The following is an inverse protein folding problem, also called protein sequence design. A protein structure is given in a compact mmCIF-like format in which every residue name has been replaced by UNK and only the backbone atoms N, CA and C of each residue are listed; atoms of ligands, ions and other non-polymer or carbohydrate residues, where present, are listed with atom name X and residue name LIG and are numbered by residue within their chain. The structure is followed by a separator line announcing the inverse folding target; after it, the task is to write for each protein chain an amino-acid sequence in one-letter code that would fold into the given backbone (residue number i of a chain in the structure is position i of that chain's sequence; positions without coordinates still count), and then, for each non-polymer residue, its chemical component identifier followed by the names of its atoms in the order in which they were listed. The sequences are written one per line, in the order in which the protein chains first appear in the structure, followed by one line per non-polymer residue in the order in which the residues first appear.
data_IF_555592735790
#
_entry.id   IF_555592735790
#
_cell.length_a   1.000
_cell.length_b   1.000
_cell.length_c   1.000
_cell.angle_alpha   90.00
_cell.angle_beta   90.00
_cell.angle_gamma   90.00
#
_symmetry.space_group_name_H-M   'P 1'
#
loop_
_entity.id
_entity.type
_entity.pdbx_description
1 polymer ?
#
# COMPACT_ATOMS: atom_id res chain seq x y z
N UNK A 1 4.30 15.68 -2.13
CA UNK A 1 3.53 14.79 -1.94
C UNK A 1 3.24 13.49 -1.43
N UNK A 2 2.28 12.85 -1.17
CA UNK A 2 1.87 11.77 -0.62
C UNK A 2 2.22 10.57 -1.87
N UNK A 3 3.07 9.65 -1.93
CA UNK A 3 3.00 9.05 -3.25
C UNK A 3 3.26 7.54 -2.66
N UNK A 4 2.34 6.53 -3.34
CA UNK A 4 2.91 5.04 -3.22
C UNK A 4 4.29 4.68 -3.64
N UNK A 5 5.06 4.44 -2.61
CA UNK A 5 6.36 3.67 -3.24
C UNK A 5 6.28 2.26 -3.04
N UNK A 6 5.63 1.40 -2.54
CA UNK A 6 5.89 0.28 -2.78
C UNK A 6 3.95 -0.20 -2.02
N UNK A 7 4.00 -1.40 -3.43
CA UNK A 7 2.44 -2.46 -2.81
C UNK A 7 2.82 -3.71 -2.67
N UNK A 8 2.38 -4.30 -1.81
CA UNK A 8 2.64 -5.89 -1.21
C UNK A 8 1.35 -6.54 -1.38
N UNK A 9 0.80 -7.35 -2.04
CA UNK A 9 -0.56 -7.91 -1.72
C UNK A 9 -0.31 -9.47 -1.59
N UNK A 10 -0.46 -9.84 -0.76
CA UNK A 10 -0.80 -11.43 -0.39
C UNK A 10 -2.32 -12.48 -0.14
N UNK A 11 -2.40 -13.20 -1.19
CA UNK A 11 -3.76 -14.01 -1.38
C UNK A 11 -4.90 -13.25 -1.37
N UNK A 12 -4.88 -12.45 -2.38
CA UNK A 12 -6.48 -11.84 -2.80
C UNK A 12 -6.88 -11.90 -3.84
N UNK A 13 -7.92 -12.13 -4.11
CA UNK A 13 -8.24 -13.27 -5.51
C UNK A 13 -7.83 -13.59 -6.38
N UNK A 14 -7.15 -13.31 -7.67
CA UNK A 14 -6.26 -13.79 -8.09
C UNK A 14 -4.55 -14.09 -8.17
N UNK A 15 -4.43 -13.62 -7.27
CA UNK A 15 -2.80 -13.13 -6.67
C UNK A 15 -3.00 -14.00 -5.09
N UNK A 16 -1.41 -14.54 -6.11
CA UNK A 16 -0.95 -15.37 -4.35
C UNK A 16 0.11 -14.29 -3.99
N UNK A 17 0.41 -13.94 -4.37
CA UNK A 17 2.04 -13.01 -4.20
C UNK A 17 2.22 -12.14 -5.01
N UNK A 18 2.12 -10.40 -5.32
CA UNK A 18 2.57 -9.68 -5.60
C UNK A 18 3.33 -8.26 -4.67
N UNK A 19 4.53 -8.42 -5.69
CA UNK A 19 5.14 -7.33 -4.73
C UNK A 19 6.37 -6.12 -5.92
N UNK A 20 5.60 -4.54 -5.86
CA UNK A 20 6.16 -4.25 -6.64
C UNK A 20 6.72 -2.44 -6.00
N UNK A 21 7.50 -2.35 -6.10
CA UNK A 21 8.58 -1.06 -6.21
C UNK A 21 8.03 0.24 -7.22
N UNK A 22 7.79 0.80 -6.92
CA UNK A 22 7.20 2.20 -8.06
C UNK A 22 8.39 2.88 -7.87
N UNK A 23 9.30 2.80 -6.83
CA UNK A 23 10.19 3.89 -6.70
C UNK A 23 9.51 5.85 -6.72
N UNK A 24 9.81 6.45 -7.73
CA UNK A 24 9.76 7.66 -7.66
C UNK A 24 8.92 8.40 -9.03
N UNK A 25 8.21 7.10 -9.53
CA UNK A 25 7.21 7.27 -10.90
C UNK A 25 6.08 7.82 -10.40
N UNK A 26 5.70 8.69 -11.17
CA UNK A 26 4.77 9.69 -11.22
C UNK A 26 3.52 9.26 -12.22
N UNK A 27 3.97 8.25 -13.17
CA UNK A 27 2.72 7.81 -13.96
C UNK A 27 3.51 6.09 -13.72
N UNK A 28 1.98 5.47 -13.38
CA UNK A 28 2.15 3.62 -13.48
C UNK A 28 1.00 3.26 -14.74
N UNK A 29 1.35 2.55 -15.42
CA UNK A 29 0.41 2.26 -16.65
C UNK A 29 0.94 0.55 -15.98
N UNK A 30 -0.68 -0.35 -16.10
CA UNK A 30 -1.19 -1.65 -15.89
C UNK A 30 -1.23 -1.87 -17.23
N UNK A 31 -0.26 -3.01 -17.41
CA UNK A 31 -0.63 -3.71 -19.11
C UNK A 31 -0.58 -5.04 -18.49
N UNK A 32 -2.00 -5.87 -20.04
CA UNK A 32 -1.84 -7.25 -20.04
C UNK A 32 -3.27 -7.58 -20.36
N UNK A 33 -3.61 -8.65 -20.80
CA UNK A 33 -4.80 -9.54 -20.88
C UNK A 33 -5.90 -9.38 -20.13
N UNK A 34 -6.92 -9.26 -21.09
CA UNK A 34 -8.31 -9.36 -20.00
C UNK A 34 -8.37 -10.84 -18.59
N UNK A 35 -8.59 -9.85 -17.54
CA UNK A 35 -8.70 -11.09 -15.97
C UNK A 35 -7.38 -10.99 -15.73
N UNK A 36 -6.23 -10.30 -16.35
CA UNK A 36 -4.98 -10.57 -15.18
C UNK A 36 -4.23 -10.00 -14.53
N UNK A 37 -5.44 -9.54 -13.60
CA UNK A 37 -5.30 -9.12 -11.95
C UNK A 37 -5.49 -7.52 -12.01
N UNK A 38 -5.15 -6.51 -13.16
CA UNK A 38 -5.07 -5.05 -13.34
C UNK A 38 -5.87 -4.68 -12.96
N UNK A 39 -7.28 -4.34 -12.49
CA UNK A 39 -8.10 -4.18 -11.90
C UNK A 39 -7.74 -4.95 -10.30
N UNK A 40 -8.09 -5.94 -10.11
CA UNK A 40 -7.60 -6.46 -9.02
C UNK A 40 -5.97 -5.77 -8.04
N UNK A 41 -5.14 -5.75 -8.69
CA UNK A 41 -4.16 -4.99 -8.16
C UNK A 41 -4.57 -3.23 -7.77
N UNK A 42 -5.49 -2.54 -8.76
CA UNK A 42 -6.16 -0.89 -8.52
C UNK A 42 -7.20 -0.74 -7.37
N UNK A 43 -7.88 -1.90 -7.24
CA UNK A 43 -8.94 -2.30 -6.07
C UNK A 43 -8.34 -2.85 -4.79
N UNK A 44 -6.93 -3.13 -4.70
CA UNK A 44 -6.27 -3.27 -3.72
C UNK A 44 -5.82 -2.05 -3.11
N UNK A 45 -5.04 -1.06 -4.09
CA UNK A 45 -4.16 -0.04 -3.78
C UNK A 45 -5.40 0.80 -3.20
N UNK A 46 -6.99 0.89 -3.48
CA UNK A 46 -8.18 1.28 -3.29
C UNK A 46 -8.41 0.91 -1.86
N UNK A 47 -8.05 -0.17 -1.61
CA UNK A 47 -8.58 -1.08 -0.46
C UNK A 47 -7.89 -0.61 0.85
N UNK A 48 -6.26 -0.38 0.59
CA UNK A 48 -5.50 -0.08 1.12
C UNK A 48 -5.31 1.58 1.60
N UNK A 49 -5.79 2.03 0.74
CA UNK A 49 -5.83 3.80 1.30
C UNK A 49 -7.01 4.53 1.36
N UNK A 50 -8.31 3.07 1.78
CA UNK A 50 -9.53 3.81 2.18
C UNK A 50 -9.56 4.61 3.40
N UNK A 51 -10.20 5.83 3.14
CA UNK A 51 -10.57 6.36 4.19
C UNK A 51 -11.57 5.65 5.27
N UNK A 52 -12.03 4.36 4.72
CA UNK A 52 -13.66 3.72 5.51
C UNK A 52 -12.75 2.12 6.47
N UNK A 53 -13.07 1.91 6.97
CA UNK A 53 -12.40 0.83 8.04
C UNK A 53 -13.48 -0.63 8.11
N UNK A 54 -14.52 0.16 7.36
CA UNK A 54 -15.50 -1.16 7.01
C UNK A 54 -15.99 -1.74 5.86
N UNK A 55 -14.19 -2.20 5.14
CA UNK A 55 -14.43 -2.92 3.72
C UNK A 55 -15.13 -4.05 3.89
N UNK A 56 -15.88 -4.20 2.73
CA UNK A 56 -16.71 -5.78 2.63
C UNK A 56 -15.78 -6.10 2.35
N UNK A 57 -15.79 -7.61 2.81
CA UNK A 57 -14.69 -8.62 2.49
C UNK A 57 -15.60 -10.09 2.26
N UNK A 58 -15.60 -10.50 1.33
CA UNK A 58 -16.40 -11.50 0.99
C UNK A 58 -15.13 -12.75 0.93
N UNK A 59 -16.08 -14.35 0.83
CA UNK A 59 -15.06 -15.81 0.88
C UNK A 59 -14.47 -15.66 -0.82
N UNK A 60 -15.07 -15.25 -1.82
CA UNK A 60 -14.69 -15.09 -2.86
C UNK A 60 -12.95 -14.15 -3.32
N UNK A 61 -12.82 -13.32 -2.13
CA UNK A 61 -11.99 -12.95 -2.29
C UNK A 61 -10.71 -13.18 -2.01
N UNK A 62 -10.62 -14.59 -1.54
CA UNK A 62 -9.46 -14.80 -1.23
C UNK A 62 -9.18 -15.57 -1.88
N UNK A 63 -7.90 -16.23 -2.22
CA UNK A 63 -7.49 -16.80 -2.96
C UNK A 63 -7.42 -18.35 -3.32
N UNK A 64 -7.77 -18.41 -4.59
CA UNK A 64 -8.77 -20.10 -4.54
C UNK A 64 -9.62 -20.29 -3.32
N UNK A 65 -10.34 -19.39 -2.96
CA UNK A 65 -11.33 -19.46 -2.02
C UNK A 65 -10.93 -19.77 -0.88
N UNK A 66 -9.59 -19.89 -0.38
CA UNK A 66 -9.20 -20.66 0.77
C UNK A 66 -9.12 -19.14 1.91
N UNK A 67 -10.14 -19.50 3.44
CA UNK A 67 -10.06 -18.55 3.98
C UNK A 67 -9.15 -19.17 5.04
N UNK A 68 -8.61 -19.97 4.79
CA UNK A 68 -7.06 -20.18 5.69
C UNK A 68 -5.91 -19.31 6.07
N UNK A 69 -6.09 -19.02 5.08
CA UNK A 69 -4.62 -18.01 4.51
C UNK A 69 -5.57 -16.30 4.12
N UNK A 70 -4.62 -15.57 5.54
CA UNK A 70 -5.15 -14.37 5.35
C UNK A 70 -4.92 -13.42 4.18
N UNK A 71 -5.88 -12.52 4.01
CA UNK A 71 -5.31 -11.28 2.80
C UNK A 71 -4.48 -10.29 3.60
N UNK A 72 -3.41 -10.47 2.73
CA UNK A 72 -2.21 -9.13 2.85
C UNK A 72 -2.69 -8.09 1.89
N UNK A 73 -2.76 -6.38 2.39
CA UNK A 73 -2.62 -5.58 1.42
C UNK A 73 -1.81 -4.63 1.88
N UNK A 74 -0.72 -4.43 1.77
CA UNK A 74 0.33 -3.28 2.34
C UNK A 74 1.01 -2.48 1.56
N UNK A 75 0.44 -0.99 1.66
CA UNK A 75 1.12 0.57 0.94
C UNK A 75 2.27 0.59 1.46
N UNK A 76 3.43 0.78 1.06
CA UNK A 76 4.67 2.01 1.67
C UNK A 76 4.56 3.09 0.91
N UNK A 77 4.18 4.59 1.86
CA UNK A 77 4.00 5.40 1.10
C UNK A 77 5.61 6.43 1.73
N UNK A 78 5.62 7.38 0.39
CA UNK A 78 6.72 8.45 0.97
C UNK A 78 6.11 9.76 0.88
N UNK A 79 6.61 10.74 1.45
CA UNK A 79 6.62 12.41 1.12
C UNK A 79 5.28 12.38 2.42
N UNK A 80 4.26 11.51 3.42
CA UNK A 80 3.50 11.79 4.02
C UNK A 80 3.47 12.90 4.85
N UNK A 81 2.78 13.93 5.10
CA UNK A 81 2.55 14.78 6.44
C UNK A 81 2.95 14.24 7.52
N UNK A 82 3.71 14.94 8.54
CA UNK A 82 4.02 14.91 9.80
C UNK A 82 3.29 14.39 10.38
N UNK A 83 1.47 14.96 10.27
CA UNK A 83 0.41 14.68 11.26
C UNK A 83 -0.07 12.92 10.80
N UNK A 84 0.03 12.58 10.06
CA UNK A 84 0.09 11.23 9.73
C UNK A 84 1.29 10.27 10.59
N UNK A 85 2.17 10.75 10.13
CA UNK A 85 3.41 10.11 11.24
C UNK A 85 3.09 10.18 12.85
N UNK A 86 2.31 10.80 13.67
CA UNK A 86 1.42 10.52 14.79
C UNK A 86 1.32 9.26 15.27
N UNK A 87 1.25 8.53 16.06
CA UNK A 87 0.82 7.34 16.80
C UNK A 87 -0.51 6.93 16.97
N UNK A 88 -1.11 8.37 17.49
CA UNK A 88 -2.58 8.90 17.41
C UNK A 88 -3.41 7.88 16.44
N UNK A 89 -2.73 7.93 15.17
CA UNK A 89 -3.84 7.71 14.43
C UNK A 89 -3.71 6.18 13.73
N UNK A 90 -2.87 5.25 13.51
CA UNK A 90 -2.25 4.48 12.78
C UNK A 90 -2.15 3.66 14.11
N UNK A 91 -1.63 3.70 15.74
CA UNK A 91 -1.33 2.89 16.53
C UNK A 91 0.60 2.13 16.03
N UNK A 92 0.58 0.59 16.33
CA UNK A 92 1.93 -0.19 16.00
C UNK A 92 1.45 -0.43 14.32
N UNK A 93 0.52 0.09 13.68
CA UNK A 93 0.42 -0.94 12.07
C UNK A 93 1.41 0.38 11.49
N UNK A 94 2.08 0.99 11.98
CA UNK A 94 3.30 1.48 11.44
C UNK A 94 4.16 0.98 11.09
N UNK A 95 4.98 0.56 9.67
CA UNK A 95 6.23 0.01 9.52
C UNK A 95 7.15 0.96 8.81
N UNK A 96 8.06 1.37 9.37
CA UNK A 96 9.27 2.06 9.39
C UNK A 96 9.87 2.20 8.15
N UNK A 97 9.89 2.33 6.69
CA UNK A 97 10.88 2.07 5.60
C UNK A 97 12.07 2.89 5.75
N UNK A 98 13.06 2.35 6.34
CA UNK A 98 14.14 3.05 6.62
C UNK A 98 14.33 3.76 5.27
N UNK A 99 14.65 5.07 4.94
CA UNK A 99 14.88 5.68 3.66
C UNK A 99 15.70 5.97 3.75
N UNK A 100 17.12 6.54 3.43
CA UNK A 100 18.17 7.35 4.04
C UNK A 100 17.65 8.95 3.67
N UNK A 101 16.87 9.46 4.00
CA UNK A 101 16.84 11.30 3.76
C UNK A 101 17.66 11.83 4.32
N UNK A 102 19.03 12.72 3.65
CA UNK A 102 19.42 13.45 4.23
C UNK A 102 18.62 14.36 4.99
N UNK A 103 18.82 14.68 6.32
CA UNK A 103 17.62 15.00 7.12
C UNK A 103 19.26 16.78 6.97
N UNK A 104 19.14 17.54 5.86
CA UNK A 104 19.81 18.59 6.03
C UNK A 104 18.71 19.74 6.93
N UNK A 105 19.29 19.84 8.32
CA UNK A 105 18.97 20.81 9.16
C UNK A 105 19.74 21.74 9.29
N UNK A 106 19.48 22.28 8.05
CA UNK A 106 19.60 24.15 8.06
C UNK A 106 18.43 25.22 8.29
N UNK A 107 18.49 24.92 9.80
CA UNK A 107 17.92 26.09 10.58
C UNK A 107 18.09 26.61 11.03
N UNK A 108 18.48 28.28 10.92
CA UNK A 108 19.06 28.86 11.34
C UNK A 108 18.23 29.87 12.55
N UNK A 109 19.49 30.23 13.72
CA UNK A 109 19.44 31.23 14.84
C UNK A 109 17.93 31.80 14.84
N UNK A 110 17.18 32.21 15.32
CA UNK A 110 17.00 33.16 16.40
C UNK A 110 16.57 32.90 17.55
#
# INVERSE_FOLDING_TARGET
MAQVHQLHIQHFRGIKDFTHIFGDARLVVLIGRGDSGKSTILEAVSMVLSPVWNLTISDTDFYNVDTSSPIVIEATLKDVPNELLTDGKYGLYKRIHWCPVKIRTDYYKV
#
